data_IF_584674620996
#
_entry.id   IF_584674620996
#
_cell.length_a   1.000
_cell.length_b   1.000
_cell.length_c   1.000
_cell.angle_alpha   90.00
_cell.angle_beta   90.00
_cell.angle_gamma   90.00
#
_symmetry.space_group_name_H-M   'P 1'
#
loop_
_entity.id
_entity.type
_entity.pdbx_description
1 polymer ?
#
# COMPACT_ATOMS: atom_id res chain seq x y z
N UNK A 1 1.96 -18.64 -18.65
CA UNK A 1 2.10 -17.30 -17.43
C UNK A 1 1.69 -17.90 -16.38
N UNK A 2 2.49 -17.92 -15.34
CA UNK A 2 2.06 -18.65 -13.87
C UNK A 2 0.95 -17.72 -13.32
N UNK A 3 0.24 -18.31 -12.27
CA UNK A 3 -0.18 -17.45 -11.38
C UNK A 3 0.09 -15.99 -11.18
N UNK A 4 0.96 -16.45 -10.38
CA UNK A 4 2.36 -14.72 -10.10
C UNK A 4 2.62 -13.98 -10.67
N UNK A 5 2.16 -14.63 -12.20
CA UNK A 5 2.81 -13.38 -13.36
C UNK A 5 1.52 -13.13 -13.64
N UNK A 6 0.60 -13.29 -13.93
CA UNK A 6 -0.97 -12.73 -14.47
C UNK A 6 -1.43 -11.58 -13.51
N UNK A 7 -0.98 -12.01 -11.76
CA UNK A 7 -1.38 -11.29 -10.39
C UNK A 7 -0.35 -9.89 -10.71
N UNK A 8 0.92 -10.20 -11.11
CA UNK A 8 1.69 -8.50 -11.31
C UNK A 8 1.36 -8.43 -12.81
N UNK A 9 0.94 -8.93 -13.46
CA UNK A 9 0.71 -8.81 -15.33
C UNK A 9 -1.24 -7.65 -15.18
N UNK A 10 -1.48 -7.98 -13.53
CA UNK A 10 -3.12 -7.31 -13.49
C UNK A 10 -4.33 -7.89 -14.38
N UNK A 11 -3.56 -9.25 -14.78
CA UNK A 11 -4.72 -10.14 -14.72
C UNK A 11 -5.77 -10.90 -13.74
N UNK A 12 -6.32 -11.89 -14.45
CA UNK A 12 -7.24 -12.55 -13.44
C UNK A 12 -6.08 -13.84 -13.04
N UNK A 13 -5.87 -13.97 -11.71
CA UNK A 13 -5.28 -15.18 -11.16
C UNK A 13 -5.79 -15.94 -10.28
N UNK A 14 -5.56 -17.13 -9.60
CA UNK A 14 -5.96 -17.89 -8.20
C UNK A 14 -5.05 -17.42 -7.56
N UNK A 15 -6.39 -16.79 -6.51
CA UNK A 15 -5.75 -16.32 -5.10
C UNK A 15 -5.29 -17.61 -4.16
N UNK A 16 -5.65 -18.87 -4.41
CA UNK A 16 -5.59 -20.12 -3.77
C UNK A 16 -4.10 -20.76 -4.50
N UNK A 17 -3.38 -20.57 -5.43
CA UNK A 17 -1.97 -20.91 -6.34
C UNK A 17 -1.12 -21.79 -5.28
N UNK A 18 -0.79 -22.28 -4.91
CA UNK A 18 0.69 -23.13 -4.05
C UNK A 18 2.00 -21.44 -4.16
N UNK A 19 2.23 -21.70 -5.03
CA UNK A 19 3.33 -20.59 -5.60
C UNK A 19 2.98 -19.01 -4.93
N UNK A 20 1.41 -18.70 -4.77
CA UNK A 20 0.87 -17.05 -4.68
C UNK A 20 0.65 -17.01 -2.96
N UNK A 21 0.13 -18.59 -2.35
CA UNK A 21 0.00 -18.83 -0.94
C UNK A 21 1.22 -18.77 0.06
N UNK A 22 2.52 -19.23 -0.80
CA UNK A 22 4.05 -19.40 -0.25
C UNK A 22 4.04 -18.12 0.19
N UNK A 23 4.41 -17.50 -0.99
CA UNK A 23 4.87 -16.80 -0.88
C UNK A 23 4.24 -14.98 0.71
N UNK A 24 2.81 -15.26 -0.11
CA UNK A 24 1.90 -14.56 1.30
C UNK A 24 2.34 -15.08 2.51
N UNK A 25 2.81 -15.73 3.24
CA UNK A 25 2.92 -17.04 3.74
C UNK A 25 4.65 -16.50 4.52
N UNK A 26 5.36 -16.50 3.37
CA UNK A 26 7.06 -16.33 3.85
C UNK A 26 6.35 -15.04 4.46
N UNK A 27 6.08 -13.65 3.90
CA UNK A 27 5.79 -12.48 4.27
C UNK A 27 5.15 -12.31 5.32
N UNK A 28 4.04 -13.19 5.49
CA UNK A 28 3.50 -12.55 7.37
C UNK A 28 4.63 -13.01 8.45
N UNK A 29 5.18 -14.33 8.23
CA UNK A 29 6.52 -14.52 9.17
C UNK A 29 7.38 -13.18 9.57
N UNK A 30 8.11 -12.94 8.31
CA UNK A 30 8.58 -11.40 8.35
C UNK A 30 8.43 -10.61 8.61
N UNK A 31 6.71 -9.99 8.56
CA UNK A 31 6.14 -9.30 8.94
C UNK A 31 5.73 -9.31 10.54
N UNK A 32 5.62 -10.75 11.12
CA UNK A 32 5.69 -10.69 12.48
C UNK A 32 6.88 -10.47 12.96
N UNK A 33 8.12 -10.79 12.34
CA UNK A 33 8.79 -10.36 13.02
C UNK A 33 9.14 -9.04 13.34
N UNK A 34 8.78 -7.96 12.52
CA UNK A 34 8.98 -6.86 12.14
C UNK A 34 8.12 -6.59 13.21
N UNK A 35 6.73 -6.74 13.27
CA UNK A 35 5.96 -5.79 14.25
C UNK A 35 6.45 -6.30 15.30
N UNK A 36 7.07 -7.39 16.26
CA UNK A 36 7.54 -7.97 17.84
C UNK A 36 8.63 -7.15 17.90
N UNK A 37 9.96 -6.54 17.12
CA UNK A 37 10.90 -6.17 17.32
C UNK A 37 10.58 -5.02 18.59
N UNK A 38 11.24 -4.58 19.29
CA UNK A 38 10.95 -2.86 20.08
C UNK A 38 11.56 -2.31 19.26
N UNK A 39 10.65 -0.91 19.82
CA UNK A 39 11.14 0.35 19.34
C UNK A 39 12.31 0.63 19.13
N UNK A 40 13.53 0.55 19.78
CA UNK A 40 14.81 0.92 19.64
C UNK A 40 15.27 0.07 18.94
N UNK A 41 14.97 -0.97 18.66
CA UNK A 41 15.82 -2.02 17.52
C UNK A 41 15.63 -1.23 16.16
N UNK A 42 16.20 0.13 15.78
CA UNK A 42 15.24 0.66 14.54
C UNK A 42 16.61 0.31 13.63
N UNK A 43 17.65 -0.22 14.01
CA UNK A 43 18.04 -0.67 12.46
C UNK A 43 18.07 -1.87 12.19
N UNK A 44 17.33 -2.59 13.03
CA UNK A 44 17.12 -4.53 12.56
C UNK A 44 15.44 -3.81 11.56
N UNK A 45 14.96 -2.91 12.22
CA UNK A 45 13.67 -2.73 11.77
C UNK A 45 13.65 -2.74 10.21
N UNK A 46 14.82 -1.32 9.72
CA UNK A 46 15.29 -0.84 8.65
C UNK A 46 15.39 -1.75 7.72
N UNK A 47 16.52 -2.73 8.15
CA UNK A 47 17.28 -4.00 7.47
C UNK A 47 16.05 -5.38 7.01
N UNK A 48 15.04 -5.26 7.65
CA UNK A 48 13.59 -6.12 6.98
C UNK A 48 12.75 -5.09 6.06
N UNK A 49 12.70 -3.74 6.62
CA UNK A 49 11.99 -3.32 5.46
C UNK A 49 12.38 -3.14 4.22
N UNK A 50 13.74 -3.11 4.10
CA UNK A 50 14.95 -3.09 3.04
C UNK A 50 15.03 -4.33 2.07
N UNK A 51 14.86 -5.33 2.91
CA UNK A 51 14.71 -6.54 1.78
C UNK A 51 13.50 -6.86 1.68
N UNK A 52 11.99 -6.43 2.46
CA UNK A 52 10.64 -6.81 2.14
C UNK A 52 10.53 -5.98 1.33
N UNK A 53 10.37 -4.66 0.53
CA UNK A 53 10.61 -4.07 -0.11
C UNK A 53 10.69 -4.00 -1.39
N UNK A 54 10.38 -4.14 -2.52
CA UNK A 54 10.89 -3.99 -3.83
C UNK A 54 12.06 -2.51 -4.21
N UNK A 55 11.15 -1.39 -3.58
CA UNK A 55 12.53 -0.19 -3.24
C UNK A 55 12.02 0.59 -2.45
N UNK A 56 13.07 1.18 -1.95
CA UNK A 56 13.33 2.58 -0.78
C UNK A 56 14.20 3.56 -0.97
N UNK A 57 13.64 4.29 -0.98
CA UNK A 57 14.57 5.69 -1.55
C UNK A 57 16.24 6.14 -0.96
N UNK A 58 15.74 5.50 0.27
CA UNK A 58 17.01 5.98 1.43
C UNK A 58 16.81 5.66 2.80
N UNK A 59 18.25 6.03 3.71
CA UNK A 59 17.67 4.79 4.74
C UNK A 59 16.81 6.40 6.04
N UNK A 60 16.42 7.63 5.71
CA UNK A 60 15.48 8.84 6.00
C UNK A 60 14.08 8.17 6.23
N UNK A 61 13.51 7.22 6.39
CA UNK A 61 12.51 6.63 6.45
C UNK A 61 11.94 5.95 7.94
N UNK A 62 11.10 6.26 7.92
CA UNK A 62 10.11 5.72 9.29
C UNK A 62 8.93 4.84 9.15
N UNK A 63 8.73 3.44 9.77
CA UNK A 63 7.15 2.83 9.73
C UNK A 63 7.19 2.15 10.85
N UNK A 64 6.15 3.02 11.92
CA UNK A 64 6.03 2.79 12.80
C UNK A 64 4.89 1.40 12.98
N UNK A 65 5.07 0.38 13.98
CA UNK A 65 4.60 -0.59 14.36
C UNK A 65 3.09 -0.52 14.82
N UNK A 66 2.35 -1.26 14.61
CA UNK A 66 2.35 -2.49 13.49
C UNK A 66 2.22 -2.23 12.23
N UNK A 67 3.00 -2.95 11.25
CA UNK A 67 2.83 -2.42 9.83
C UNK A 67 1.91 -3.98 9.51
N UNK A 68 1.40 -3.58 7.94
CA UNK A 68 1.26 -4.84 7.51
C UNK A 68 0.94 -4.47 5.77
N UNK A 69 0.95 -5.87 5.45
CA UNK A 69 1.82 -5.74 3.71
C UNK A 69 1.10 -7.96 3.54
N UNK A 70 0.75 -7.87 2.03
CA UNK A 70 0.50 -9.21 1.78
C UNK A 70 1.91 -9.86 1.07
N UNK A 71 2.04 -9.04 0.13
CA UNK A 71 4.22 -9.55 -0.52
C UNK A 71 5.07 -8.27 0.15
N UNK A 72 4.82 -7.25 0.11
CA UNK A 72 6.00 -6.33 0.35
C UNK A 72 6.74 -6.30 -1.19
N UNK A 73 6.73 -7.03 -1.61
CA UNK A 73 7.84 -7.04 -3.23
C UNK A 73 7.36 -6.12 -4.23
N UNK A 74 6.18 -5.58 -4.22
CA UNK A 74 5.43 -4.74 -4.86
C UNK A 74 5.36 -2.91 -4.58
N UNK A 75 5.61 -2.63 -3.16
CA UNK A 75 5.99 -1.62 -2.19
C UNK A 75 7.18 -0.99 -2.73
N UNK A 76 6.76 0.34 -2.82
CA UNK A 76 8.10 1.09 -3.75
C UNK A 76 7.74 2.56 -2.89
N UNK A 77 8.82 2.72 -2.04
CA UNK A 77 8.61 4.01 -1.12
C UNK A 77 9.98 4.98 -1.52
N UNK A 78 9.64 6.75 -1.54
CA UNK A 78 10.77 6.86 -2.11
C UNK A 78 11.57 7.49 -0.80
N UNK A 79 12.02 8.54 -0.80
CA UNK A 79 13.50 9.17 0.29
C UNK A 79 12.15 9.96 1.23
N UNK A 80 12.94 10.04 2.74
CA UNK A 80 12.16 10.89 3.70
C UNK A 80 10.79 10.34 4.12
N UNK A 81 10.48 9.23 3.57
CA UNK A 81 8.88 8.26 3.86
C UNK A 81 8.99 8.31 5.47
N UNK A 82 7.68 8.74 5.72
CA UNK A 82 7.45 8.40 7.38
C UNK A 82 5.55 7.76 6.75
N UNK A 83 5.60 6.76 8.08
CA UNK A 83 4.16 5.86 8.40
C UNK A 83 3.96 5.59 9.54
N UNK A 84 2.83 6.46 9.95
CA UNK A 84 2.05 6.05 11.59
C UNK A 84 1.37 4.99 11.74
N UNK A 85 1.50 4.36 12.90
CA UNK A 85 0.71 3.26 13.06
C UNK A 85 -0.02 2.44 12.47
N UNK A 86 -0.28 1.21 12.56
CA UNK A 86 -1.48 0.67 11.29
C UNK A 86 -1.22 1.21 9.93
N UNK A 87 0.02 1.08 9.75
CA UNK A 87 -0.62 1.13 7.82
C UNK A 87 -0.27 -0.51 7.54
N UNK A 88 -1.53 -0.18 6.50
CA UNK A 88 -1.97 -1.42 5.90
C UNK A 88 -1.90 -1.58 4.40
N UNK A 89 -0.77 -2.39 3.74
CA UNK A 89 -0.88 -2.35 2.00
C UNK A 89 -0.83 -3.65 1.56
N UNK A 90 -2.44 -3.60 1.08
CA UNK A 90 -2.31 -5.19 0.45
C UNK A 90 -2.08 -4.96 -1.19
N UNK A 91 -0.45 -5.45 -1.58
CA UNK A 91 0.05 -5.47 -2.31
C UNK A 91 0.12 -5.66 -3.62
N UNK A 92 -0.64 -6.93 -4.45
CA UNK A 92 -1.10 -7.63 -5.03
C UNK A 92 -0.43 -7.29 -6.18
N UNK A 93 -0.56 -5.96 -6.16
CA UNK A 93 -0.22 -4.87 -7.88
C UNK A 93 0.84 -3.39 -7.38
N UNK A 94 1.59 -3.36 -8.03
CA UNK A 94 2.09 -2.04 -7.73
C UNK A 94 2.07 -1.16 -6.99
N UNK A 95 2.36 -0.50 -5.67
CA UNK A 95 2.68 0.35 -4.84
C UNK A 95 3.26 1.16 -4.99
N UNK A 96 3.59 2.59 -5.40
CA UNK A 96 4.43 3.64 -5.56
C UNK A 96 3.77 4.58 -4.78
N UNK A 97 4.86 4.74 -3.89
CA UNK A 97 5.05 6.74 -3.25
C UNK A 97 6.26 7.31 -3.14
N UNK A 98 5.80 8.34 -3.38
CA UNK A 98 6.83 9.36 -3.90
C UNK A 98 7.36 9.82 -2.18
N UNK A 99 8.68 10.31 -2.77
CA UNK A 99 9.66 11.14 -1.89
C UNK A 99 8.72 12.25 -0.69
N UNK A 100 8.99 12.57 0.69
CA UNK A 100 8.76 13.70 1.53
C UNK A 100 7.15 12.82 1.55
N UNK A 101 6.91 11.74 1.72
CA UNK A 101 5.21 11.35 1.85
C UNK A 101 5.14 11.06 3.16
N UNK A 102 4.14 11.50 3.75
CA UNK A 102 3.77 11.55 5.76
C UNK A 102 2.01 10.57 5.41
N UNK A 103 2.11 9.51 5.89
CA UNK A 103 0.87 8.41 6.33
C UNK A 103 0.26 9.04 7.32
N UNK A 104 -0.18 9.05 7.54
CA UNK A 104 -1.07 9.09 8.90
C UNK A 104 -1.50 7.54 9.61
N UNK A 105 -2.00 7.58 10.70
CA UNK A 105 -2.38 6.18 11.59
C UNK A 105 -3.54 5.55 10.94
N UNK A 106 -3.55 4.17 10.82
CA UNK A 106 -4.68 3.07 10.16
C UNK A 106 -5.05 3.59 8.58
N UNK A 107 -4.34 4.25 8.13
CA UNK A 107 -3.84 4.34 6.92
C UNK A 107 -4.09 2.68 5.91
N UNK A 108 -4.84 2.89 4.80
CA UNK A 108 -5.19 1.23 4.02
C UNK A 108 -4.76 1.82 2.95
N UNK A 109 -4.16 1.28 1.95
CA UNK A 109 -3.84 1.27 0.53
C UNK A 109 -4.32 -0.12 0.47
N UNK A 110 -5.04 -0.33 -0.70
CA UNK A 110 -5.46 -1.53 -1.61
C UNK A 110 -5.46 -1.65 -2.76
N UNK A 111 -4.89 -2.97 -3.64
CA UNK A 111 -4.81 -3.19 -4.63
C UNK A 111 -5.54 -4.12 -5.48
N UNK A 112 -5.91 -5.27 -4.35
CA UNK A 112 -6.79 -6.21 -4.89
C UNK A 112 -8.03 -6.19 -4.98
N UNK A 113 -8.45 -6.95 -5.93
CA UNK A 113 -10.12 -6.56 -6.96
C UNK A 113 -10.66 -7.83 -6.66
N UNK A 114 -12.06 -8.47 -6.02
CA UNK A 114 -12.83 -9.27 -6.21
C UNK A 114 -14.06 -8.95 -6.62
N UNK A 115 -14.56 -9.92 -8.00
CA UNK A 115 -15.77 -9.78 -8.43
C UNK A 115 -16.81 -9.55 -7.42
N UNK A 116 -18.13 -8.79 -7.94
CA UNK A 116 -19.46 -7.71 -7.28
C UNK A 116 -20.11 -9.71 -7.09
N UNK A 117 -20.11 -10.78 -8.68
CA UNK A 117 -21.06 -11.63 -9.13
C UNK A 117 -20.38 -12.63 -7.92
N UNK A 118 -21.14 -12.94 -6.95
CA UNK A 118 -20.70 -14.45 -5.54
C UNK A 118 -20.55 -15.70 -6.19
N UNK A 119 -20.87 -16.18 -7.47
CA UNK A 119 -20.20 -16.93 -8.21
C UNK A 119 -18.97 -17.10 -8.58
N UNK A 120 -18.55 -16.20 -9.51
CA UNK A 120 -17.46 -15.78 -9.48
C UNK A 120 -16.29 -15.68 -8.58
N UNK A 121 -16.86 -14.56 -7.45
CA UNK A 121 -15.90 -14.09 -6.36
C UNK A 121 -15.57 -15.72 -5.70
N UNK A 122 -16.64 -16.35 -5.14
CA UNK A 122 -16.71 -17.98 -4.89
C UNK A 122 -15.68 -18.49 -5.47
N UNK A 123 -15.23 -18.55 -6.96
CA UNK A 123 -14.22 -19.39 -7.24
C UNK A 123 -12.40 -19.21 -6.99
N UNK A 124 -12.73 -18.08 -6.01
CA UNK A 124 -11.12 -17.63 -5.48
C UNK A 124 -10.25 -16.74 -6.90
N UNK A 125 -10.94 -16.61 -7.64
CA UNK A 125 -10.29 -15.74 -8.95
C UNK A 125 -10.42 -14.55 -8.19
N UNK A 126 -9.33 -13.26 -8.43
CA UNK A 126 -9.19 -12.09 -8.57
C UNK A 126 -8.24 -11.31 -9.16
N UNK A 127 -8.28 -10.18 -9.11
CA UNK A 127 -7.12 -9.23 -9.61
C UNK A 127 -6.69 -7.88 -9.15
N UNK A 128 -5.64 -7.10 -9.65
CA UNK A 128 -5.47 -5.78 -8.52
C UNK A 128 -5.21 -4.92 -10.00
N UNK A 129 -5.13 -3.89 -9.38
CA UNK A 129 -4.86 -2.38 -9.77
C UNK A 129 -3.51 -1.79 -9.08
N UNK A 130 -2.75 -1.33 -9.74
CA UNK A 130 -1.80 -0.49 -9.19
C UNK A 130 -1.92 0.60 -8.66
N UNK A 131 -1.49 0.77 -7.43
CA UNK A 131 -1.79 2.53 -6.98
C UNK A 131 -0.75 3.20 -6.94
N UNK A 132 -0.33 4.55 -7.02
CA UNK A 132 0.36 5.55 -7.20
C UNK A 132 0.27 6.57 -6.34
N UNK A 133 1.51 7.27 -5.73
CA UNK A 133 0.96 8.71 -4.82
C UNK A 133 2.23 9.02 -5.02
N UNK A 134 2.17 10.48 -5.40
CA UNK A 134 3.40 11.51 -6.12
C UNK A 134 4.41 11.97 -5.09
N UNK A 135 5.03 12.56 -4.82
CA UNK A 135 5.71 13.59 -3.89
C UNK A 135 4.93 14.27 -3.14
N UNK A 136 5.74 14.60 -1.73
CA UNK A 136 4.77 15.93 -1.32
C UNK A 136 3.61 15.65 -0.46
N UNK A 137 3.32 14.07 -0.45
CA UNK A 137 1.83 13.58 -0.10
C UNK A 137 1.60 13.84 1.54
N UNK A 138 0.80 14.50 1.98
CA UNK A 138 0.42 14.11 3.07
C UNK A 138 -1.10 13.84 3.01
N UNK A 139 -1.35 12.45 3.85
CA UNK A 139 -2.35 11.32 3.98
C UNK A 139 -3.05 11.57 5.36
N UNK A 140 -4.12 11.86 5.82
CA UNK A 140 -4.96 11.57 7.54
C UNK A 140 -5.16 10.68 7.23
N UNK A 141 -5.05 10.61 8.84
CA UNK A 141 -5.20 9.13 10.02
C UNK A 141 -6.40 8.62 9.16
N UNK A 142 -7.00 7.32 9.29
CA UNK A 142 -8.08 6.67 8.78
C UNK A 142 -8.40 6.87 7.31
N UNK A 143 -7.02 6.83 6.31
CA UNK A 143 -7.68 7.60 4.93
C UNK A 143 -7.97 5.68 4.25
N UNK A 144 -8.94 5.49 3.43
CA UNK A 144 -8.67 4.43 2.30
C UNK A 144 -8.48 4.36 0.99
N UNK A 145 -7.51 4.03 0.59
CA UNK A 145 -6.78 3.84 -0.98
C UNK A 145 -7.56 3.03 -1.63
N UNK A 146 -8.78 3.10 -2.70
CA UNK A 146 -9.01 1.90 -3.55
C UNK A 146 -8.05 1.79 -4.25
N UNK A 147 -8.20 0.42 -5.45
CA UNK A 147 -7.61 -0.11 -6.13
C UNK A 147 -7.53 0.58 -7.35
N UNK A 148 -6.49 1.30 -8.36
CA UNK A 148 -5.93 1.59 -9.38
C UNK A 148 -6.26 3.61 -9.31
N UNK A 149 -6.10 3.98 -8.36
CA UNK A 149 -5.92 5.17 -7.98
C UNK A 149 -4.46 5.67 -7.99
N UNK A 150 -4.53 6.85 -8.60
CA UNK A 150 -3.62 7.64 -8.77
C UNK A 150 -4.07 9.37 -7.94
N UNK A 151 -2.45 9.40 -6.85
CA UNK A 151 -3.00 10.36 -6.48
C UNK A 151 -1.36 11.23 -6.71
N UNK A 152 -1.79 12.59 -7.17
CA UNK A 152 -0.62 13.59 -7.96
C UNK A 152 0.39 14.10 -6.73
N UNK A 153 1.55 14.98 -7.22
CA UNK A 153 2.21 15.47 -6.38
C UNK A 153 1.56 16.80 -5.49
N UNK A 154 1.88 17.14 -4.19
CA UNK A 154 1.72 18.11 -3.28
C UNK A 154 0.20 17.96 -2.36
N UNK A 155 -0.20 16.76 -2.51
CA UNK A 155 -1.60 16.64 -2.24
C UNK A 155 -1.80 16.29 -1.30
N UNK A 156 -2.79 16.97 0.13
CA UNK A 156 -3.07 16.94 0.91
C UNK A 156 -4.63 16.13 1.17
N UNK A 157 -4.60 14.46 1.90
CA UNK A 157 -6.23 14.02 1.91
C UNK A 157 -6.48 14.12 3.47
N UNK A 158 -7.52 14.56 3.60
CA UNK A 158 -8.16 14.72 5.21
C UNK A 158 -8.72 13.86 5.60
N UNK A 159 -8.52 13.46 7.18
CA UNK A 159 -8.49 12.27 7.57
C UNK A 159 -9.92 11.38 7.91
N UNK A 160 -10.37 10.13 7.72
CA UNK A 160 -11.37 9.61 7.49
C UNK A 160 -11.69 9.54 5.69
N UNK A 161 -10.85 9.68 4.55
CA UNK A 161 -11.96 9.93 3.62
C UNK A 161 -11.41 8.33 2.65
N UNK A 162 -12.82 7.90 1.88
CA UNK A 162 -11.92 6.92 1.19
C UNK A 162 -11.79 7.36 -0.01
N UNK A 163 -10.72 7.25 -0.60
CA UNK A 163 -10.11 7.63 -2.47
C UNK A 163 -10.58 6.92 -3.28
N UNK A 164 -11.34 7.10 -4.06
CA UNK A 164 -12.45 6.20 -4.76
C UNK A 164 -11.52 6.46 -6.52
N UNK A 165 -10.85 7.65 -6.86
CA UNK A 165 -10.29 8.23 -7.99
C UNK A 165 -9.47 9.01 -7.90
N UNK A 166 -8.58 8.98 -8.93
CA UNK A 166 -7.30 9.73 -8.76
C UNK A 166 -7.51 11.73 -8.83
N UNK A 167 -6.66 12.07 -8.12
CA UNK A 167 -6.14 13.30 -6.87
C UNK A 167 -5.51 13.78 -8.12
N UNK A 168 -6.09 15.28 -8.89
CA UNK A 168 -4.65 16.41 -9.40
C UNK A 168 -3.93 16.58 -8.27
N UNK A 169 -2.62 16.58 -8.85
CA UNK A 169 -1.48 17.60 -8.01
C UNK A 169 -2.01 18.79 -6.97
N UNK A 170 -1.20 19.37 -6.28
CA UNK A 170 -1.55 20.94 -5.46
C UNK A 170 -2.88 21.03 -5.57
N UNK A 171 -3.56 19.97 -4.62
CA UNK A 171 -4.93 20.12 -4.43
C UNK A 171 -5.25 19.36 -2.35
N UNK A 172 -6.40 19.53 -2.32
CA UNK A 172 -6.54 19.32 -1.06
C UNK A 172 -7.80 18.90 -1.43
N UNK A 173 -8.20 17.24 -0.71
CA UNK A 173 -9.28 16.49 -0.81
C UNK A 173 -9.55 15.82 0.43
N UNK A 174 -10.77 15.68 0.00
CA UNK A 174 -11.65 15.27 1.47
C UNK A 174 -13.06 14.51 1.54
N UNK A 175 -13.10 13.25 2.46
CA UNK A 175 -13.90 13.00 2.10
C UNK A 175 -14.20 11.47 1.83
N UNK A 176 -16.33 10.81 2.15
CA UNK A 176 -16.24 9.50 1.46
C UNK A 176 -17.37 9.58 1.10
N UNK A 177 -17.64 9.61 -0.75
CA UNK A 177 -16.04 9.42 -1.44
C UNK A 177 -15.14 10.41 -1.33
N UNK A 178 -14.14 10.72 -1.44
CA UNK A 178 -12.86 11.46 -1.79
C UNK A 178 -13.27 12.39 -2.15
N UNK A 179 -13.39 14.41 -2.50
CA UNK A 179 -13.53 14.92 -3.48
C UNK A 179 -12.42 16.16 -2.61
N UNK A 180 -11.74 16.76 -4.33
CA UNK A 180 -11.12 17.91 -4.15
C UNK A 180 -12.14 18.90 -3.42
N UNK A 181 -11.25 19.91 -2.55
CA UNK A 181 -11.93 20.74 -1.71
C UNK A 181 -11.62 21.99 -2.04
N UNK A 182 -10.05 22.24 -2.61
CA UNK A 182 -9.12 23.62 -2.59
C UNK A 182 -8.14 22.96 -3.38
N UNK A 183 -7.56 24.02 -4.38
CA UNK A 183 -6.36 24.20 -4.63
C UNK A 183 -5.10 24.58 -3.76
N UNK A 184 -3.94 23.91 -3.50
CA UNK A 184 -2.65 24.91 -2.57
C UNK A 184 -2.31 25.89 -3.46
#
# INVERSE_FOLDING_TARGET
MTEKEKMLAGEIYSAIDPEVVKELSETREIIFEYNSLRPSETRRMKEIIKNLFGHVGDDHFLINQPFRCDYGKQISIGKRFFANFNFTVLDEAPVTIGDDCFIGPNVSIYTACHSTDPVERNSRQEWAKSVTIGNNVWIGGSVTILPGVSIGDNVSIGAGSVVVKDIPSNTVAVGNPCKVIKNI
#
